data_IF_040775546699
#
_entry.id   IF_040775546699
#
_cell.length_a   1.000
_cell.length_b   1.000
_cell.length_c   1.000
_cell.angle_alpha   90.00
_cell.angle_beta   90.00
_cell.angle_gamma   90.00
#
_symmetry.space_group_name_H-M   'P 1'
#
loop_
_entity.id
_entity.type
_entity.pdbx_description
1 polymer ?
#
# COMPACT_ATOMS: atom_id res chain seq x y z
N UNK A 1 25.66 -2.42 -13.03
CA UNK A 1 26.39 -0.86 -13.16
C UNK A 1 26.05 -0.09 -12.67
N UNK A 2 26.86 0.34 -11.79
CA UNK A 2 26.35 1.88 -10.81
C UNK A 2 26.96 2.98 -11.37
N UNK A 3 25.75 3.94 -11.65
CA UNK A 3 25.97 4.58 -12.71
C UNK A 3 26.88 5.73 -11.65
N UNK A 4 27.81 6.48 -12.47
CA UNK A 4 29.03 7.06 -11.87
C UNK A 4 28.62 8.37 -11.35
N UNK A 5 27.55 8.83 -10.72
CA UNK A 5 26.65 9.75 -10.84
C UNK A 5 27.14 10.52 -9.40
N UNK A 6 27.92 11.59 -9.08
CA UNK A 6 27.97 12.14 -7.90
C UNK A 6 26.47 12.55 -7.21
N UNK A 7 26.50 12.70 -5.91
CA UNK A 7 25.50 12.85 -4.79
C UNK A 7 25.04 14.14 -4.57
N UNK A 8 26.00 15.07 -5.13
CA UNK A 8 26.27 16.45 -4.78
C UNK A 8 25.58 17.44 -6.40
N UNK A 9 25.17 16.20 -7.27
CA UNK A 9 23.77 16.63 -8.47
C UNK A 9 22.82 16.37 -8.01
N UNK A 10 22.30 16.17 -6.60
CA UNK A 10 20.78 16.44 -6.92
C UNK A 10 19.76 15.92 -7.42
N UNK A 11 20.22 14.63 -8.26
CA UNK A 11 19.11 14.39 -9.70
C UNK A 11 18.00 13.59 -8.93
N UNK A 12 16.84 13.46 -9.46
CA UNK A 12 15.82 13.06 -9.09
C UNK A 12 15.86 12.10 -9.88
N UNK A 13 14.77 10.76 -9.34
CA UNK A 13 14.64 9.42 -9.49
C UNK A 13 14.13 9.25 -11.14
N UNK A 14 13.98 9.93 -11.50
CA UNK A 14 13.71 9.78 -13.20
C UNK A 14 14.51 9.99 -13.91
N UNK A 15 15.75 11.24 -13.53
CA UNK A 15 16.64 11.12 -14.30
C UNK A 15 17.67 10.09 -14.31
N UNK A 16 18.01 9.72 -13.30
CA UNK A 16 18.51 8.23 -12.20
C UNK A 16 17.79 6.96 -13.23
N UNK A 17 16.87 6.85 -13.23
CA UNK A 17 15.87 5.14 -13.59
C UNK A 17 15.13 5.31 -14.87
N UNK A 18 15.04 6.57 -14.97
CA UNK A 18 14.16 6.46 -16.59
C UNK A 18 12.88 6.05 -16.37
N UNK A 19 12.11 4.80 -16.99
CA UNK A 19 11.44 4.24 -17.13
C UNK A 19 11.25 3.38 -15.92
N UNK A 20 12.23 3.03 -14.96
CA UNK A 20 11.82 1.50 -14.40
C UNK A 20 10.74 1.92 -13.51
N UNK A 21 9.79 1.20 -12.85
CA UNK A 21 9.13 0.88 -12.03
C UNK A 21 9.46 1.69 -10.95
N UNK A 22 8.70 2.59 -9.99
CA UNK A 22 9.27 2.72 -8.69
C UNK A 22 9.34 1.89 -7.49
N UNK A 23 10.39 2.09 -6.71
CA UNK A 23 10.54 0.71 -5.91
C UNK A 23 9.30 0.78 -4.69
N UNK A 24 8.40 1.99 -4.53
CA UNK A 24 6.98 2.19 -3.62
C UNK A 24 5.83 1.54 -4.48
N UNK A 25 6.03 1.34 -5.73
CA UNK A 25 5.05 0.41 -6.56
C UNK A 25 4.87 -0.95 -5.97
N UNK A 26 6.29 -1.61 -6.47
CA UNK A 26 6.31 -2.76 -5.53
C UNK A 26 6.28 -2.93 -4.58
N UNK A 27 6.64 -2.28 -3.06
CA UNK A 27 6.07 -2.61 -2.31
C UNK A 27 4.42 -2.30 -2.62
N UNK A 28 3.62 -1.34 -2.32
CA UNK A 28 2.57 -1.20 -2.77
C UNK A 28 1.66 -2.75 -3.03
N UNK A 29 2.38 -2.84 -4.10
CA UNK A 29 1.83 -4.83 -4.74
C UNK A 29 1.98 -5.29 -3.77
N UNK A 30 3.03 -5.47 -3.01
CA UNK A 30 3.48 -6.85 -2.28
C UNK A 30 2.91 -6.66 -0.96
N UNK A 31 2.43 -5.39 -0.49
CA UNK A 31 1.39 -5.01 0.75
C UNK A 31 0.00 -5.73 0.38
N UNK A 32 -0.49 -5.34 -0.52
CA UNK A 32 -2.00 -5.39 -0.93
C UNK A 32 -1.81 -7.32 -1.68
N UNK A 33 -1.19 -7.90 -1.77
CA UNK A 33 -1.26 -10.02 -2.01
C UNK A 33 -1.01 -9.89 -0.65
N UNK A 34 -0.07 -9.76 0.51
CA UNK A 34 -0.49 -10.01 1.70
C UNK A 34 -1.09 -10.14 2.04
N UNK A 35 -2.07 -8.65 2.52
CA UNK A 35 -3.28 -8.16 3.14
C UNK A 35 -4.19 -8.95 2.86
N UNK A 36 -4.30 -9.34 0.88
CA UNK A 36 -5.24 -10.27 0.43
C UNK A 36 -5.50 -11.92 0.45
N UNK A 37 -3.98 -11.68 1.11
CA UNK A 37 -3.68 -13.82 1.59
C UNK A 37 -4.09 -13.53 2.92
N UNK A 38 -3.76 -12.88 4.02
CA UNK A 38 -4.13 -12.85 4.96
C UNK A 38 -5.53 -12.69 5.82
N UNK A 39 -6.33 -12.02 4.83
CA UNK A 39 -7.94 -11.99 4.74
C UNK A 39 -8.71 -13.35 4.39
N UNK A 40 -7.90 -13.58 3.82
CA UNK A 40 -8.62 -15.32 3.18
C UNK A 40 -8.19 -16.08 4.65
N UNK A 41 -7.08 -16.25 5.02
CA UNK A 41 -6.93 -16.88 5.71
C UNK A 41 -6.80 -16.72 7.73
N UNK A 42 -8.19 -16.54 8.32
CA UNK A 42 -8.87 -16.16 9.40
C UNK A 42 -7.87 -16.49 10.36
N UNK A 43 -7.40 -18.09 10.38
CA UNK A 43 -6.61 -18.58 11.57
C UNK A 43 -5.26 -18.03 11.66
N UNK A 44 -4.49 -17.47 10.52
CA UNK A 44 -3.38 -17.01 10.83
C UNK A 44 -3.07 -15.68 12.03
N UNK A 45 -2.09 -15.74 12.34
CA UNK A 45 -1.52 -14.64 13.87
C UNK A 45 -1.66 -13.57 12.64
N UNK A 46 -0.64 -13.55 11.43
CA UNK A 46 -0.77 -12.05 10.58
C UNK A 46 -2.40 -11.17 10.30
N UNK A 47 -3.16 -12.49 10.17
CA UNK A 47 -4.33 -11.80 9.99
C UNK A 47 -4.98 -10.59 11.20
N UNK A 48 -4.74 -11.08 12.12
CA UNK A 48 -4.98 -10.20 13.49
C UNK A 48 -4.37 -8.82 13.82
N UNK A 49 -2.96 -8.99 13.29
CA UNK A 49 -1.76 -7.78 12.98
C UNK A 49 -2.26 -6.76 12.00
N UNK A 50 -2.70 -7.37 10.87
CA UNK A 50 -2.84 -6.58 9.37
C UNK A 50 -3.86 -5.90 9.27
N UNK A 51 -4.98 -6.14 10.21
CA UNK A 51 -6.32 -5.54 10.19
C UNK A 51 -6.17 -4.44 11.83
N UNK A 52 -4.91 -4.68 12.63
CA UNK A 52 -4.78 -4.50 13.86
C UNK A 52 -5.49 -2.93 13.46
N UNK A 53 -6.28 -1.79 14.86
CA UNK A 53 -6.10 -0.76 14.95
C UNK A 53 -6.97 -0.55 16.27
N UNK A 54 -6.58 1.06 16.98
CA UNK A 54 -7.15 1.37 18.43
C UNK A 54 -8.66 0.70 18.24
N UNK A 55 -9.13 -0.15 19.02
CA UNK A 55 -10.34 -0.07 19.40
C UNK A 55 -11.42 0.57 20.04
N UNK A 56 -10.27 1.39 21.00
CA UNK A 56 -10.70 2.29 22.28
C UNK A 56 -10.59 3.82 21.66
N UNK A 57 -11.24 4.90 21.34
CA UNK A 57 -11.21 6.12 21.57
C UNK A 57 -11.51 7.06 19.60
N UNK A 58 -11.67 7.98 19.95
CA UNK A 58 -11.11 8.74 18.46
C UNK A 58 -9.92 9.08 18.21
N UNK A 59 -9.09 8.47 17.21
CA UNK A 59 -7.91 9.40 17.02
C UNK A 59 -7.96 10.36 16.99
N UNK A 60 -7.08 11.06 18.58
CA UNK A 60 -7.18 12.59 18.28
C UNK A 60 -6.63 13.04 17.25
N UNK A 61 -6.67 14.13 16.82
CA UNK A 61 -6.68 15.61 15.76
C UNK A 61 -4.98 15.66 15.68
N UNK A 62 -3.97 14.95 16.22
CA UNK A 62 -2.79 14.81 16.35
C UNK A 62 -2.12 13.91 15.91
N UNK A 63 -1.04 13.98 14.48
CA UNK A 63 -0.35 13.48 13.64
C UNK A 63 -0.33 12.13 14.22
N UNK A 64 -0.75 10.54 14.36
CA UNK A 64 -0.68 9.12 14.86
C UNK A 64 0.19 8.87 14.20
N UNK A 65 0.97 7.77 14.66
CA UNK A 65 1.68 7.10 14.06
C UNK A 65 1.01 5.79 12.56
N UNK A 66 1.32 5.96 11.81
CA UNK A 66 1.07 5.24 10.87
C UNK A 66 0.34 3.87 10.53
N UNK A 67 -0.47 3.32 10.86
CA UNK A 67 -0.77 1.73 10.96
C UNK A 67 -0.64 0.81 9.91
N UNK A 68 -0.56 -0.08 9.21
CA UNK A 68 -0.92 -1.26 8.51
C UNK A 68 -2.11 -0.95 7.86
N UNK A 69 -3.52 -0.65 8.39
CA UNK A 69 -4.50 -1.07 7.72
C UNK A 69 -4.82 0.95 6.80
N UNK A 70 -3.85 1.67 7.70
CA UNK A 70 -3.59 3.17 7.32
C UNK A 70 -3.14 3.50 5.35
N UNK A 71 -1.80 2.36 5.54
CA UNK A 71 -1.03 2.13 4.27
C UNK A 71 -1.80 1.41 3.45
N UNK A 72 -2.82 0.16 3.57
CA UNK A 72 -3.79 -0.05 3.18
C UNK A 72 -4.98 0.62 2.35
N UNK A 73 -5.29 1.36 3.00
CA UNK A 73 -6.10 2.59 2.26
C UNK A 73 -5.64 3.56 1.74
N UNK A 74 -4.46 3.87 1.89
CA UNK A 74 -3.73 4.88 0.97
C UNK A 74 -3.21 4.17 0.16
N UNK A 75 -2.71 3.08 -0.23
CA UNK A 75 -2.63 2.01 -0.88
C UNK A 75 -3.76 1.71 -2.01
N UNK A 76 -4.92 1.54 -1.84
CA UNK A 76 -6.55 1.42 -2.64
C UNK A 76 -7.18 2.61 -2.62
N UNK A 77 -6.78 3.59 -1.93
CA UNK A 77 -7.86 4.76 -1.88
C UNK A 77 -8.96 4.49 -1.38
N UNK A 78 -8.93 3.22 -0.61
CA UNK A 78 -10.62 3.59 -0.22
C UNK A 78 -10.69 4.54 1.12
N UNK A 79 -11.74 4.21 1.49
CA UNK A 79 -11.73 5.37 2.48
C UNK A 79 -11.86 4.59 4.04
N UNK A 80 -12.82 3.53 3.96
CA UNK A 80 -13.13 3.12 5.18
C UNK A 80 -12.34 1.22 5.02
N UNK A 81 -12.45 0.38 6.31
CA UNK A 81 -11.58 -0.58 6.78
C UNK A 81 -12.48 -1.64 6.22
N UNK A 82 -14.39 -1.18 6.14
CA UNK A 82 -15.32 -2.10 6.06
C UNK A 82 -15.01 -2.50 4.02
N UNK A 83 -15.19 -1.52 3.52
CA UNK A 83 -15.05 -1.59 2.15
C UNK A 83 -13.93 -2.19 1.39
N UNK A 84 -13.10 -2.33 2.24
CA UNK A 84 -11.60 -3.05 1.78
C UNK A 84 -11.60 -4.41 2.16
N UNK A 85 -13.05 -4.80 3.27
CA UNK A 85 -12.96 -6.43 3.21
C UNK A 85 -13.73 -6.51 2.23
N UNK A 86 -14.78 -6.16 1.64
CA UNK A 86 -15.43 -6.58 0.65
C UNK A 86 -14.23 -6.59 -0.87
N UNK A 87 -13.64 -5.66 -1.12
CA UNK A 87 -12.62 -5.62 -2.16
C UNK A 87 -11.49 -6.87 -2.01
N UNK A 88 -11.64 -7.25 -0.45
CA UNK A 88 -10.64 -9.03 -0.27
C UNK A 88 -11.51 -10.35 -0.96
N UNK A 89 -12.92 -9.73 -0.70
CA UNK A 89 -13.53 -11.48 -0.94
C UNK A 89 -13.41 -11.20 -2.75
N UNK A 90 -13.63 -10.04 -3.05
CA UNK A 90 -13.56 -10.37 -5.03
C UNK A 90 -12.07 -11.00 -5.52
N UNK A 91 -12.25 -11.65 -5.96
CA UNK A 91 -10.33 -11.91 -6.37
C UNK A 91 -10.26 -11.16 -7.71
N UNK A 92 -11.14 -10.33 -8.53
CA UNK A 92 -11.17 -9.68 -9.74
C UNK A 92 -10.73 -8.58 -9.39
N UNK A 93 -11.47 -7.96 -8.56
CA UNK A 93 -11.35 -6.90 -7.98
C UNK A 93 -10.01 -6.19 -7.48
N UNK A 94 -9.72 -7.35 -6.61
CA UNK A 94 -8.21 -7.46 -6.17
C UNK A 94 -7.38 -7.36 -6.83
N UNK A 95 -7.39 -7.98 -8.17
CA UNK A 95 -6.26 -8.43 -9.22
C UNK A 95 -5.96 -6.91 -9.79
N UNK A 96 -7.15 -6.34 -10.06
CA UNK A 96 -7.28 -5.12 -10.87
C UNK A 96 -6.32 -4.43 -9.85
N UNK A 97 -6.61 -3.65 -8.59
CA UNK A 97 -6.33 -2.93 -7.65
C UNK A 97 -4.57 -3.57 -7.45
N UNK A 98 -4.32 -4.57 -7.70
CA UNK A 98 -3.03 -5.29 -7.17
C UNK A 98 -2.19 -4.63 -8.64
N UNK A 99 -3.22 -4.58 -9.43
CA UNK A 99 -1.77 -4.12 -11.16
C UNK A 99 -2.01 -2.76 -11.25
N UNK A 100 -2.67 -1.86 -10.63
CA UNK A 100 -2.79 -0.46 -10.86
C UNK A 100 -2.17 -0.04 -9.53
N UNK A 101 -1.70 -0.57 -8.45
CA UNK A 101 -1.06 0.17 -7.27
C UNK A 101 0.28 0.58 -7.94
N UNK A 102 0.63 1.51 -7.62
CA UNK A 102 1.99 2.17 -7.91
C UNK A 102 2.10 2.27 -9.31
N UNK A 103 0.73 3.09 -10.55
CA UNK A 103 0.96 3.11 -11.26
C UNK A 103 1.03 4.89 -10.81
N UNK A 104 1.38 5.95 -11.63
CA UNK A 104 1.38 7.21 -11.55
C UNK A 104 0.52 8.00 -11.63
N UNK A 105 -0.42 7.85 -11.95
CA UNK A 105 -1.91 7.69 -12.08
C UNK A 105 -3.07 7.44 -11.06
N UNK A 106 -2.26 6.37 -10.41
CA UNK A 106 -3.40 5.76 -9.28
C UNK A 106 -4.63 6.83 -8.57
N UNK A 107 -4.34 8.00 -8.19
CA UNK A 107 -4.89 8.62 -7.42
C UNK A 107 -6.47 8.85 -8.27
N UNK A 108 -7.12 7.40 -7.97
CA UNK A 108 -8.27 8.04 -8.24
C UNK A 108 -8.78 9.36 -7.05
N UNK A 109 -9.30 10.57 -7.33
CA UNK A 109 -9.78 11.41 -7.00
C UNK A 109 -11.08 11.26 -6.75
#
# INVERSE_FOLDING_TARGET
>A
MASNISYKNHQTNVELYGDLPQVTSKIQQRRLRLSGHCMKHLEEIANKLMLWGPLDGTRNKRPQKTIFVDNLLRDTGIENSLKLGSLYEDRVERKKVVVSAGRSNGRLG
#
